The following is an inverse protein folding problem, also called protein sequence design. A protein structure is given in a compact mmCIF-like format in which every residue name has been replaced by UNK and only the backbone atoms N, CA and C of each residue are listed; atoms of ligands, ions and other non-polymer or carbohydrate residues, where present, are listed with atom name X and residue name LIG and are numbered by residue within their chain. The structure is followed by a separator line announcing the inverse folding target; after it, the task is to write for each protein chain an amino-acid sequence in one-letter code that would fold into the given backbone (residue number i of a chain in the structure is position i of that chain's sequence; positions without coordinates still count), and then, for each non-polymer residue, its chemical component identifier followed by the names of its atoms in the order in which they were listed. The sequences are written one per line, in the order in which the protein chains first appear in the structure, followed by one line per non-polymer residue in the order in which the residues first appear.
data_IF_457792423231
#
_entry.id   IF_457792423231
#
_cell.length_a   1.000
_cell.length_b   1.000
_cell.length_c   1.000
_cell.angle_alpha   90.00
_cell.angle_beta   90.00
_cell.angle_gamma   90.00
#
_symmetry.space_group_name_H-M   'P 1'
#
loop_
_entity.id
_entity.type
_entity.pdbx_description
1 polymer ?
#
# COMPACT_ATOMS: atom_id res chain seq x y z
N UNK A 1 21.78 80.17 19.32
CA UNK A 1 20.25 80.65 18.09
C UNK A 1 19.76 79.45 18.06
N UNK A 2 18.81 78.80 18.58
CA UNK A 2 17.43 78.58 19.46
C UNK A 2 16.38 78.79 18.36
N UNK A 3 16.17 77.63 17.81
CA UNK A 3 14.63 77.40 18.03
C UNK A 3 13.78 76.00 18.08
N UNK A 4 13.15 75.86 19.28
CA UNK A 4 11.98 74.24 19.67
C UNK A 4 11.46 74.55 18.33
N UNK A 5 10.96 73.55 18.11
CA UNK A 5 9.88 73.31 17.54
C UNK A 5 8.87 71.62 17.98
N UNK A 6 7.71 72.18 19.32
CA UNK A 6 7.33 70.95 19.78
C UNK A 6 6.11 69.89 18.24
N UNK A 7 6.42 68.99 18.54
CA UNK A 7 5.54 67.89 18.00
C UNK A 7 4.31 67.78 18.58
N UNK A 8 2.77 67.66 17.94
CA UNK A 8 1.30 67.42 18.62
C UNK A 8 1.36 65.89 18.72
N UNK A 9 0.44 65.29 19.62
CA UNK A 9 0.81 63.81 19.88
C UNK A 9 -0.36 63.32 18.65
N UNK A 10 0.28 62.05 17.75
CA UNK A 10 -0.71 61.76 16.60
C UNK A 10 -1.90 61.15 17.53
N UNK A 11 -3.35 60.69 17.05
CA UNK A 11 -4.63 60.28 17.47
C UNK A 11 -3.70 58.78 17.13
N UNK A 12 -5.10 57.53 18.24
CA UNK A 12 -5.02 56.17 18.10
C UNK A 12 -5.46 55.68 16.67
N UNK A 13 -4.58 54.06 16.40
CA UNK A 13 -4.93 53.15 15.56
C UNK A 13 -5.62 52.47 16.56
N UNK A 14 -7.31 52.64 15.51
CA UNK A 14 -7.90 51.07 16.37
C UNK A 14 -7.37 50.00 15.72
N UNK A 15 -7.35 48.95 17.26
CA UNK A 15 -6.48 47.82 16.58
C UNK A 15 -7.46 47.05 16.23
N UNK A 16 -7.76 46.35 15.21
CA UNK A 16 -8.64 45.42 14.94
C UNK A 16 -8.25 44.20 15.97
N UNK A 17 -9.26 43.70 16.67
CA UNK A 17 -9.07 42.75 17.52
C UNK A 17 -9.17 41.01 16.47
N UNK A 18 -8.17 40.42 16.69
CA UNK A 18 -8.57 39.01 16.30
C UNK A 18 -9.70 38.16 17.15
N UNK A 19 -10.47 37.59 16.21
CA UNK A 19 -11.40 36.56 16.35
C UNK A 19 -11.36 35.66 17.85
N UNK A 20 -11.49 36.00 19.09
CA UNK A 20 -11.96 35.22 19.95
C UNK A 20 -12.68 33.68 19.66
N UNK A 21 -12.15 32.63 18.96
CA UNK A 21 -13.17 31.69 19.07
C UNK A 21 -13.42 31.14 20.54
N UNK A 22 -15.03 31.32 20.75
CA UNK A 22 -15.19 31.33 21.74
C UNK A 22 -15.12 29.71 22.63
N UNK A 23 -14.72 29.75 23.74
CA UNK A 23 -15.22 28.46 24.60
C UNK A 23 -16.86 27.69 24.23
N UNK A 24 -16.33 26.30 23.91
CA UNK A 24 -17.54 25.27 23.60
C UNK A 24 -18.37 25.56 24.81
N UNK A 25 -19.77 25.22 24.60
CA UNK A 25 -20.87 25.44 25.45
C UNK A 25 -20.13 24.58 26.96
N UNK A 26 -20.76 25.06 28.22
CA UNK A 26 -20.20 23.71 29.35
C UNK A 26 -21.58 23.05 29.30
N UNK A 27 -21.39 21.88 28.98
CA UNK A 27 -21.83 20.74 29.52
C UNK A 27 -22.23 19.72 28.04
N UNK A 28 -21.18 19.36 27.22
CA UNK A 28 -21.18 17.95 26.65
C UNK A 28 -21.10 17.00 27.86
N UNK A 29 -22.27 16.71 28.22
CA UNK A 29 -22.18 15.15 29.09
C UNK A 29 -20.89 13.92 28.09
N UNK A 30 -20.50 13.65 28.49
CA UNK A 30 -19.48 12.48 28.17
C UNK A 30 -20.39 11.46 27.68
N UNK A 31 -20.75 11.04 26.74
CA UNK A 31 -21.36 10.32 25.78
C UNK A 31 -20.64 8.28 26.01
N UNK A 32 -20.97 8.36 27.37
CA UNK A 32 -21.19 6.92 28.08
C UNK A 32 -21.30 6.15 27.43
N UNK A 33 -21.70 5.52 26.45
CA UNK A 33 -21.93 4.14 25.30
C UNK A 33 -20.88 3.80 25.55
N UNK A 34 -20.80 2.45 26.30
CA UNK A 34 -19.86 1.52 25.98
C UNK A 34 -19.21 1.24 24.30
N UNK A 35 -18.10 1.38 23.92
CA UNK A 35 -17.33 1.06 22.69
C UNK A 35 -17.84 0.07 22.92
N UNK A 36 -18.77 -1.08 21.83
CA UNK A 36 -18.94 -2.12 21.56
C UNK A 36 -17.34 -2.58 21.07
N UNK A 37 -16.92 -4.14 21.93
CA UNK A 37 -15.83 -4.55 22.07
C UNK A 37 -15.82 -5.03 20.82
N UNK A 38 -14.48 -4.88 20.01
CA UNK A 38 -14.53 -5.19 18.69
C UNK A 38 -14.43 -6.58 18.86
N UNK A 39 -15.42 -7.20 18.41
CA UNK A 39 -15.60 -8.72 18.37
C UNK A 39 -14.06 -9.34 17.46
N UNK A 40 -13.37 -9.89 18.17
CA UNK A 40 -12.50 -10.72 17.57
C UNK A 40 -13.01 -11.58 16.12
N UNK A 41 -12.21 -11.41 15.25
CA UNK A 41 -12.89 -12.06 13.63
C UNK A 41 -12.52 -13.67 14.42
N UNK A 42 -13.61 -13.98 14.59
CA UNK A 42 -13.79 -15.69 14.17
C UNK A 42 -12.98 -16.18 13.04
N UNK A 43 -12.32 -16.97 13.51
CA UNK A 43 -11.07 -17.76 12.20
C UNK A 43 -12.21 -18.47 11.27
N UNK A 44 -12.57 -17.71 10.54
CA UNK A 44 -13.70 -19.04 9.91
C UNK A 44 -13.00 -19.85 8.96
N UNK A 45 -13.15 -20.80 9.42
CA UNK A 45 -12.74 -22.13 9.06
C UNK A 45 -12.83 -22.33 7.63
N UNK A 46 -11.64 -22.27 6.75
CA UNK A 46 -11.46 -22.27 5.61
C UNK A 46 -11.73 -23.64 4.96
N UNK A 47 -13.19 -23.48 4.09
CA UNK A 47 -13.66 -24.96 3.36
C UNK A 47 -12.63 -25.04 2.14
N UNK A 48 -11.85 -25.48 1.59
CA UNK A 48 -11.20 -25.85 0.29
C UNK A 48 -12.52 -26.19 -0.97
N UNK A 49 -12.59 -25.84 -2.03
CA UNK A 49 -13.43 -25.87 -2.94
C UNK A 49 -12.96 -26.24 -4.45
N UNK A 50 -11.53 -25.65 -3.84
CA UNK A 50 -10.76 -26.71 -5.61
C UNK A 50 -9.60 -27.78 -5.02
N UNK A 51 -9.61 -28.48 -6.70
CA UNK A 51 -8.62 -29.65 -6.22
C UNK A 51 -7.39 -29.46 -5.49
N UNK A 52 -6.42 -28.19 -6.21
CA UNK A 52 -5.37 -27.41 -5.32
C UNK A 52 -6.18 -27.47 -4.07
N UNK A 53 -6.82 -26.39 -3.53
CA UNK A 53 -7.57 -26.29 -2.00
C UNK A 53 -7.13 -27.73 -1.32
N UNK A 54 -7.67 -28.85 -1.89
CA UNK A 54 -8.20 -29.73 -1.21
C UNK A 54 -6.40 -30.66 -1.06
N UNK A 55 -5.50 -30.23 -1.74
CA UNK A 55 -4.00 -30.96 -1.60
C UNK A 55 -3.06 -30.07 -0.49
N UNK A 56 -3.81 -28.52 -0.48
CA UNK A 56 -2.85 -28.01 0.36
C UNK A 56 -3.47 -27.81 1.99
N UNK A 57 -4.58 -28.36 1.98
CA UNK A 57 -5.49 -29.04 3.43
C UNK A 57 -4.90 -30.14 3.59
N UNK A 58 -4.51 -30.97 2.63
CA UNK A 58 -4.20 -32.37 3.44
C UNK A 58 -2.91 -32.17 3.64
N UNK A 59 -2.04 -31.68 3.25
CA UNK A 59 -0.82 -31.25 3.48
C UNK A 59 0.31 -31.54 2.24
N UNK A 60 -0.53 -31.95 1.00
CA UNK A 60 0.65 -32.62 -0.12
C UNK A 60 1.32 -31.28 -0.47
N UNK A 61 1.05 -30.67 -0.22
CA UNK A 61 1.83 -29.10 -0.86
C UNK A 61 2.19 -28.04 0.61
N UNK A 62 2.95 -27.80 0.36
CA UNK A 62 3.39 -27.01 1.15
C UNK A 62 4.19 -25.83 1.43
N UNK A 63 4.56 -25.36 0.31
CA UNK A 63 5.24 -24.07 -0.40
C UNK A 63 4.45 -23.95 -1.51
N UNK A 64 4.93 -22.00 -1.64
CA UNK A 64 3.95 -21.11 -2.44
C UNK A 64 4.79 -21.23 -3.88
N UNK A 65 6.23 -21.88 -3.75
CA UNK A 65 7.03 -21.93 -4.64
C UNK A 65 6.88 -23.13 -5.42
N UNK A 66 6.39 -24.28 -5.36
CA UNK A 66 5.92 -25.93 -5.67
C UNK A 66 4.83 -25.45 -6.33
N UNK A 67 3.49 -24.30 -6.12
CA UNK A 67 2.52 -24.41 -6.82
C UNK A 67 2.41 -23.19 -8.20
N UNK A 68 3.48 -22.77 -8.15
CA UNK A 68 4.39 -21.16 -8.93
C UNK A 68 5.32 -22.30 -10.09
N UNK A 69 5.96 -22.88 -9.64
CA UNK A 69 6.71 -24.02 -10.88
C UNK A 69 5.57 -24.96 -11.06
N UNK A 70 5.06 -25.70 -10.87
CA UNK A 70 4.02 -26.41 -11.67
C UNK A 70 3.29 -25.73 -12.15
N UNK A 71 2.97 -23.92 -12.13
CA UNK A 71 2.04 -23.33 -13.15
C UNK A 71 0.81 -23.32 -12.90
N UNK A 72 0.72 -23.63 -11.79
CA UNK A 72 -1.03 -24.11 -11.46
C UNK A 72 -1.68 -22.48 -10.63
N UNK A 73 -2.72 -21.99 -10.96
CA UNK A 73 -3.36 -21.06 -10.65
C UNK A 73 -3.99 -20.69 -9.28
N UNK A 74 -3.54 -19.93 -8.52
CA UNK A 74 -4.29 -19.63 -7.03
C UNK A 74 -5.58 -19.36 -7.19
N UNK A 75 -6.58 -20.14 -6.95
CA UNK A 75 -7.98 -19.40 -7.15
C UNK A 75 -8.56 -19.27 -5.81
N UNK A 76 -8.50 -19.47 -4.56
CA UNK A 76 -8.70 -19.66 -3.28
C UNK A 76 -7.85 -18.46 -2.40
N UNK A 77 -8.03 -17.70 -1.86
CA UNK A 77 -7.60 -16.31 -0.85
C UNK A 77 -6.56 -17.73 0.03
N UNK A 78 -7.50 -18.57 0.78
CA UNK A 78 -7.88 -19.15 2.08
C UNK A 78 -6.47 -20.12 2.31
N UNK A 79 -6.08 -20.37 0.35
CA UNK A 79 -4.70 -21.33 0.25
C UNK A 79 -3.43 -20.54 0.67
N UNK A 80 -3.50 -19.39 0.57
CA UNK A 80 -2.22 -18.36 0.53
C UNK A 80 -2.25 -17.99 2.49
N UNK A 81 -3.64 -17.96 2.83
CA UNK A 81 -3.46 -17.61 4.34
C UNK A 81 -2.71 -18.69 4.86
N UNK A 82 -2.56 -20.06 4.87
CA UNK A 82 -2.55 -21.16 5.10
C UNK A 82 -1.18 -21.40 5.19
N UNK A 83 -0.35 -20.68 3.79
CA UNK A 83 0.81 -21.32 3.41
C UNK A 83 1.57 -19.81 3.92
N UNK A 84 1.15 -19.01 3.95
CA UNK A 84 1.94 -17.99 4.09
C UNK A 84 1.06 -17.08 5.82
N UNK A 85 1.61 -17.49 6.74
CA UNK A 85 1.02 -17.13 8.06
C UNK A 85 0.59 -15.79 8.29
N UNK A 86 2.45 -15.25 7.92
CA UNK A 86 3.35 -13.95 8.18
C UNK A 86 2.77 -12.72 7.24
N UNK A 87 1.72 -12.55 6.32
CA UNK A 87 1.29 -11.85 5.10
C UNK A 87 1.04 -10.93 6.09
N UNK A 88 1.08 -9.42 5.98
CA UNK A 88 0.86 -7.81 6.28
C UNK A 88 0.33 -7.70 5.52
N UNK A 89 -1.06 -7.23 5.02
CA UNK A 89 -1.80 -6.58 4.18
C UNK A 89 -1.76 -4.96 4.78
N UNK A 90 -1.83 -4.07 3.45
CA UNK A 90 -1.46 -2.66 3.93
C UNK A 90 -2.54 -1.72 2.68
N UNK A 91 -3.07 -0.87 2.87
CA UNK A 91 -3.83 -0.37 2.32
C UNK A 91 -3.07 1.26 2.00
N UNK A 92 -2.72 0.98 0.32
CA UNK A 92 -1.93 1.44 -0.17
C UNK A 92 -2.56 2.78 -0.96
N UNK A 93 -4.14 3.04 -0.91
CA UNK A 93 -4.99 4.11 -1.75
C UNK A 93 -6.14 3.22 -1.68
N UNK A 94 -7.08 4.47 -1.19
CA UNK A 94 -8.46 4.34 -1.37
C UNK A 94 -9.14 5.69 -1.81
N UNK A 95 -9.85 5.74 -2.53
CA UNK A 95 -10.49 6.51 -3.87
C UNK A 95 -12.31 6.53 -4.05
N UNK A 96 -12.63 7.47 -4.19
CA UNK A 96 -14.18 7.62 -4.46
C UNK A 96 -14.29 7.35 -5.99
N UNK A 97 -15.10 6.57 -6.27
CA UNK A 97 -15.51 6.22 -8.06
C UNK A 97 -17.44 6.81 -8.04
N UNK A 98 -17.52 7.65 -8.85
CA UNK A 98 -18.22 7.96 -9.44
C UNK A 98 -19.14 7.95 -10.43
N UNK A 99 -20.34 7.20 -10.85
CA UNK A 99 -20.98 7.08 -12.41
C UNK A 99 -22.19 7.71 -12.52
N UNK A 100 -22.99 8.03 -13.16
CA UNK A 100 -23.79 8.83 -13.75
C UNK A 100 -25.03 7.67 -14.59
N UNK A 101 -25.78 7.80 -13.67
CA UNK A 101 -27.09 7.07 -14.17
C UNK A 101 -28.37 7.69 -14.14
N UNK A 102 -29.33 6.93 -14.64
CA UNK A 102 -30.74 7.72 -15.23
C UNK A 102 -31.25 7.99 -13.89
N UNK A 103 -30.99 7.30 -12.33
CA UNK A 103 -31.46 7.85 -11.41
C UNK A 103 -30.87 9.15 -10.44
N UNK A 104 -29.90 9.31 -11.17
CA UNK A 104 -28.58 10.34 -10.58
C UNK A 104 -27.11 9.83 -10.56
N UNK A 105 -26.67 10.45 -9.39
CA UNK A 105 -25.29 9.74 -9.56
C UNK A 105 -24.82 8.78 -8.36
N UNK A 106 -24.30 7.63 -9.02
CA UNK A 106 -23.79 6.53 -7.82
C UNK A 106 -22.59 6.69 -7.29
N UNK A 107 -22.30 6.36 -6.55
CA UNK A 107 -20.84 6.46 -5.87
C UNK A 107 -20.26 5.05 -5.65
N UNK A 108 -19.26 4.79 -5.74
CA UNK A 108 -18.67 3.55 -5.02
C UNK A 108 -17.24 4.29 -4.42
N UNK A 109 -16.68 3.09 -3.62
CA UNK A 109 -14.99 2.94 -2.92
C UNK A 109 -14.65 2.13 -3.38
N UNK A 110 -13.69 2.74 -4.51
CA UNK A 110 -12.01 1.82 -4.90
C UNK A 110 -10.78 1.68 -3.70
N UNK A 111 -10.64 0.54 -2.98
CA UNK A 111 -9.45 0.67 -2.26
C UNK A 111 -8.64 -0.43 -3.31
N UNK A 112 -7.48 -0.04 -2.93
CA UNK A 112 -5.80 -0.87 -3.75
C UNK A 112 -5.09 -1.63 -1.96
N UNK A 113 -4.73 -2.82 -2.39
CA UNK A 113 -4.42 -3.09 -0.92
C UNK A 113 -3.21 -3.77 -1.72
N UNK A 114 -2.38 -4.10 -0.65
CA UNK A 114 -0.63 -4.99 -0.93
C UNK A 114 -0.59 -5.63 0.12
N UNK A 115 -0.20 -6.97 -0.25
CA UNK A 115 -0.35 -7.85 0.73
C UNK A 115 1.02 -8.35 0.90
N UNK A 116 2.16 -8.47 1.76
CA UNK A 116 3.62 -8.87 1.26
C UNK A 116 3.97 -9.63 2.92
N UNK A 117 5.03 -10.60 2.55
CA UNK A 117 5.79 -10.49 4.06
C UNK A 117 6.94 -10.49 3.83
N UNK A 118 7.36 -9.43 3.77
CA UNK A 118 8.65 -8.56 4.39
C UNK A 118 10.06 -9.39 3.86
N UNK A 119 9.57 -11.07 3.30
CA UNK A 119 10.88 -11.92 2.81
C UNK A 119 10.87 -12.62 1.45
N UNK A 120 10.03 -11.59 0.09
CA UNK A 120 10.29 -11.83 -0.70
C UNK A 120 8.90 -12.20 -1.38
N UNK A 121 8.20 -11.61 -1.13
CA UNK A 121 6.34 -12.21 -1.89
C UNK A 121 5.79 -10.88 -1.72
N UNK A 122 5.05 -10.39 -2.67
CA UNK A 122 4.38 -9.52 -2.90
C UNK A 122 2.77 -9.66 -3.81
N UNK A 123 2.13 -9.52 -3.12
CA UNK A 123 0.61 -9.28 -4.15
C UNK A 123 0.14 -7.77 -4.06
N UNK A 124 -0.94 -7.61 -5.20
CA UNK A 124 -1.67 -6.49 -5.21
C UNK A 124 -3.31 -6.13 -5.57
N UNK A 125 -4.24 -6.28 -4.85
CA UNK A 125 -5.17 -6.20 -5.08
C UNK A 125 -6.25 -5.00 -5.45
N UNK A 126 -6.92 -5.00 -6.03
CA UNK A 126 -8.26 -3.77 -6.29
C UNK A 126 -9.38 -4.49 -5.45
N UNK A 127 -10.12 -3.89 -5.01
CA UNK A 127 -11.49 -3.69 -4.57
C UNK A 127 -12.51 -2.91 -4.99
N UNK A 128 -13.64 -3.07 -5.58
CA UNK A 128 -14.95 -2.15 -5.55
C UNK A 128 -15.86 -2.61 -4.99
N UNK A 129 -16.84 -0.62 -4.03
CA UNK A 129 -17.48 -1.54 -3.67
C UNK A 129 -18.38 -0.32 -3.16
N UNK A 130 -19.93 -0.76 -2.54
CA UNK A 130 -20.84 0.91 -1.79
C UNK A 130 -20.57 1.05 -0.85
N UNK A 131 -19.60 0.43 0.35
CA UNK A 131 -19.25 0.22 1.55
C UNK A 131 -18.04 0.16 1.34
N UNK A 132 -17.05 0.71 1.66
CA UNK A 132 -15.17 1.05 2.11
C UNK A 132 -15.10 -0.04 2.64
N UNK A 133 -15.28 -0.82 3.63
CA UNK A 133 -14.86 -1.74 4.41
C UNK A 133 -15.09 -2.98 3.54
N UNK A 134 -15.92 -3.37 2.79
CA UNK A 134 -16.38 -4.40 1.63
C UNK A 134 -15.17 -4.15 0.26
N UNK A 135 -14.89 -2.94 0.16
CA UNK A 135 -13.77 -2.60 -0.85
C UNK A 135 -12.55 -2.96 -0.78
N UNK A 136 -12.33 -2.90 0.71
CA UNK A 136 -10.81 -2.95 1.56
C UNK A 136 -10.82 -4.97 1.65
N UNK A 137 -12.26 -5.71 2.03
CA UNK A 137 -11.89 -6.84 2.06
C UNK A 137 -11.93 -7.68 1.01
N UNK A 138 -12.66 -7.25 -0.47
CA UNK A 138 -12.28 -7.30 -2.06
C UNK A 138 -11.37 -7.26 -2.24
N UNK A 139 -10.75 -6.49 -1.91
CA UNK A 139 -9.13 -5.62 -2.41
C UNK A 139 -8.48 -6.98 -1.60
N UNK A 140 -7.91 -7.13 -0.32
CA UNK A 140 -7.32 -7.87 0.44
C UNK A 140 -7.68 -9.53 -0.20
N UNK A 141 -8.98 -9.93 -0.30
CA UNK A 141 -8.74 -11.25 -1.00
C UNK A 141 -8.20 -11.40 -2.22
N UNK A 142 -8.15 -10.47 -3.09
CA UNK A 142 -7.72 -10.10 -4.46
C UNK A 142 -6.15 -9.96 -4.54
N UNK A 143 -5.54 -9.79 -3.54
CA UNK A 143 -4.56 -9.34 -3.51
C UNK A 143 -2.99 -10.52 -2.98
N UNK A 144 -4.12 -10.91 -2.27
CA UNK A 144 -3.80 -12.57 -2.10
C UNK A 144 -3.66 -13.58 -2.89
N UNK A 145 -4.25 -13.47 -4.10
CA UNK A 145 -4.85 -14.12 -5.30
C UNK A 145 -3.69 -14.44 -6.35
N UNK A 146 -3.20 -12.93 -5.94
CA UNK A 146 -2.24 -12.16 -7.07
C UNK A 146 -0.99 -12.10 -6.21
N UNK A 147 -0.37 -13.06 -5.34
CA UNK A 147 0.50 -13.05 -5.02
C UNK A 147 1.58 -13.72 -6.06
N UNK A 148 3.25 -13.19 -5.92
CA UNK A 148 4.12 -13.06 -6.72
C UNK A 148 5.29 -13.55 -6.27
N UNK A 149 6.26 -14.05 -6.08
CA UNK A 149 7.31 -14.08 -5.65
C UNK A 149 8.30 -13.45 -6.26
N UNK A 150 9.50 -13.12 -5.26
CA UNK A 150 10.48 -11.54 -5.58
C UNK A 150 11.58 -12.26 -4.92
N UNK A 151 12.61 -12.03 -6.50
CA UNK A 151 14.43 -12.78 -5.90
C UNK A 151 14.76 -11.46 -5.38
N UNK A 152 15.06 -11.36 -4.22
CA UNK A 152 16.48 -10.50 -3.56
C UNK A 152 17.33 -11.04 -3.73
N UNK A 153 18.53 -9.60 -4.01
CA UNK A 153 19.92 -9.77 -4.00
C UNK A 153 20.48 -8.86 -3.61
N UNK A 154 22.04 -8.39 -4.39
CA UNK A 154 22.94 -7.24 -4.16
C UNK A 154 23.64 -7.36 -5.28
N UNK A 155 22.98 -6.43 -6.36
CA UNK A 155 23.25 -6.14 -7.27
C UNK A 155 23.84 -4.63 -7.73
N UNK A 156 24.65 -4.01 -6.66
CA UNK A 156 24.88 -2.68 -6.83
C UNK A 156 26.55 -3.04 -7.11
N UNK A 157 26.81 -2.34 -7.70
CA UNK A 157 28.71 -2.54 -8.23
C UNK A 157 29.18 -1.86 -7.31
N UNK A 158 28.76 -1.25 -6.26
CA UNK A 158 29.26 -0.32 -4.80
C UNK A 158 29.15 -1.36 -3.36
N UNK A 159 28.46 -2.15 -3.72
CA UNK A 159 28.17 -2.90 -2.79
C UNK A 159 29.28 -4.34 -2.66
N UNK A 160 29.90 -4.82 -2.11
CA UNK A 160 30.27 -6.31 -2.28
C UNK A 160 29.87 -6.80 -1.13
N UNK A 161 28.66 -7.22 -1.20
CA UNK A 161 28.17 -7.94 0.09
C UNK A 161 27.32 -8.74 -0.58
N UNK A 162 27.23 -10.25 -0.18
CA UNK A 162 26.23 -11.17 -0.48
C UNK A 162 24.81 -11.40 0.08
N UNK A 163 24.58 -10.17 0.54
CA UNK A 163 22.81 -10.07 1.36
C UNK A 163 21.97 -9.79 0.83
N UNK A 164 21.10 -10.36 1.17
CA UNK A 164 19.58 -9.84 -0.29
C UNK A 164 19.34 -8.58 0.90
N UNK A 165 19.36 -7.33 0.17
CA UNK A 165 18.88 -6.10 0.95
C UNK A 165 18.58 -5.61 -0.72
N UNK A 166 18.54 -5.91 -1.95
CA UNK A 166 18.16 -4.91 -2.75
C UNK A 166 17.67 -5.95 -4.10
N UNK A 167 17.17 -5.34 -5.11
CA UNK A 167 16.83 -6.39 -6.63
C UNK A 167 18.42 -6.76 -6.80
N UNK A 168 18.68 -8.08 -7.58
CA UNK A 168 19.73 -9.12 -8.02
C UNK A 168 20.18 -7.57 -9.56
N UNK A 169 19.49 -6.98 -10.28
CA UNK A 169 19.51 -6.23 -11.95
C UNK A 169 18.75 -4.70 -11.54
N UNK A 170 18.94 -4.32 -12.50
CA UNK A 170 18.16 -3.28 -12.61
C UNK A 170 17.09 -3.36 -13.66
N UNK A 171 15.60 -3.51 -13.16
CA UNK A 171 14.41 -4.50 -13.80
C UNK A 171 13.62 -2.99 -13.72
N UNK A 172 13.04 -3.15 -14.84
CA UNK A 172 11.58 -2.20 -15.42
C UNK A 172 10.30 -2.49 -15.95
N UNK A 173 9.20 -1.87 -14.92
CA UNK A 173 7.98 -2.83 -15.14
C UNK A 173 7.13 -1.61 -15.84
N UNK A 174 5.99 -1.80 -16.46
CA UNK A 174 4.91 -1.15 -17.13
C UNK A 174 3.48 -1.47 -16.05
N UNK A 175 2.72 -0.35 -15.78
CA UNK A 175 1.42 -0.67 -15.99
C UNK A 175 0.26 0.68 -16.30
N UNK A 176 0.18 0.62 -17.76
CA UNK A 176 -0.61 1.19 -18.34
C UNK A 176 0.20 2.60 -18.77
N UNK A 177 0.21 3.64 -18.27
CA UNK A 177 0.82 4.96 -18.72
C UNK A 177 2.21 5.29 -18.01
N UNK A 178 1.98 4.19 -16.98
CA UNK A 178 3.31 4.59 -15.47
C UNK A 178 4.11 3.34 -15.93
N UNK A 179 5.46 3.79 -16.52
CA UNK A 179 6.70 3.04 -16.45
C UNK A 179 7.63 3.25 -14.66
N UNK A 180 7.71 2.58 -14.27
CA UNK A 180 8.61 2.60 -12.97
C UNK A 180 9.89 1.31 -13.34
N UNK A 181 11.24 2.00 -12.82
CA UNK A 181 12.78 1.38 -13.19
C UNK A 181 13.08 1.49 -11.56
N UNK A 182 13.17 0.43 -10.89
CA UNK A 182 13.67 -0.27 -10.10
C UNK A 182 15.31 -0.27 -10.04
N UNK A 183 16.17 -0.15 -9.25
CA UNK A 183 17.66 0.20 -9.55
C UNK A 183 18.42 -0.70 -8.53
N UNK A 184 19.14 -1.22 -8.42
CA UNK A 184 20.16 -1.93 -7.24
C UNK A 184 20.62 -0.72 -6.62
N UNK A 185 20.74 -0.60 -5.05
CA UNK A 185 21.36 0.41 -3.96
C UNK A 185 22.78 -0.25 -3.52
N UNK A 186 23.80 0.44 -2.95
CA UNK A 186 24.04 0.16 -2.09
C UNK A 186 23.47 -0.36 -0.31
N UNK A 187 24.00 -1.02 0.41
CA UNK A 187 23.57 -1.12 1.69
C UNK A 187 23.67 -0.10 2.59
N UNK A 188 22.37 0.52 3.28
CA UNK A 188 22.22 1.62 4.06
C UNK A 188 22.04 2.67 3.06
N UNK A 189 21.59 2.89 2.18
CA UNK A 189 20.96 4.02 1.39
C UNK A 189 19.77 3.88 1.91
N UNK A 190 18.87 2.65 1.93
CA UNK A 190 17.72 3.10 2.40
C UNK A 190 16.47 2.77 0.96
N UNK A 191 15.30 2.57 1.14
CA UNK A 191 14.37 3.43 -0.01
C UNK A 191 14.22 4.67 -0.99
N UNK A 192 14.86 4.79 -1.77
CA UNK A 192 14.59 6.34 -2.25
C UNK A 192 13.46 5.86 -3.34
N UNK A 193 12.31 6.25 -3.17
CA UNK A 193 10.95 5.87 -3.72
C UNK A 193 9.96 7.05 -3.04
N UNK A 194 8.49 6.79 -4.04
CA UNK A 194 7.72 8.11 -3.51
C UNK A 194 6.94 7.27 -2.37
N UNK A 195 6.40 8.15 -1.39
CA UNK A 195 6.22 7.16 -0.43
C UNK A 195 5.15 6.11 -0.95
N UNK A 196 3.88 6.23 -1.46
CA UNK A 196 3.19 4.78 -1.75
C UNK A 196 4.08 3.90 -2.54
N UNK A 197 5.20 4.33 -3.29
CA UNK A 197 5.56 2.89 -3.62
C UNK A 197 6.57 2.59 -2.48
N UNK A 198 7.46 2.94 -1.81
CA UNK A 198 8.32 2.97 -0.87
C UNK A 198 7.16 1.74 0.36
N UNK A 199 6.46 2.27 0.66
CA UNK A 199 5.00 1.07 1.28
C UNK A 199 5.31 -0.36 0.56
N UNK A 200 5.53 -0.03 -1.13
CA UNK A 200 5.23 -1.65 -1.60
C UNK A 200 6.36 -2.50 -1.42
N UNK A 201 7.80 -1.66 -1.61
CA UNK A 201 8.85 -2.11 -1.42
C UNK A 201 9.50 -2.34 0.04
N UNK A 202 8.93 -2.24 1.04
CA UNK A 202 9.41 -1.97 2.38
C UNK A 202 8.07 -3.61 2.85
N UNK A 203 6.84 -3.67 2.25
CA UNK A 203 6.13 -4.91 2.03
C UNK A 203 6.84 -6.29 1.18
N UNK A 204 7.49 -5.46 0.23
CA UNK A 204 8.09 -7.16 -0.75
C UNK A 204 9.47 -7.80 -0.06
N UNK A 205 9.94 -6.76 1.09
CA UNK A 205 11.13 -7.21 1.31
C UNK A 205 12.58 -6.22 1.32
N UNK A 206 12.25 -5.59 0.30
CA UNK A 206 13.79 -4.77 -0.23
C UNK A 206 13.71 -3.86 0.90
N UNK A 207 15.32 -3.48 1.28
CA UNK A 207 16.07 -2.61 2.11
C UNK A 207 16.27 -1.17 1.19
N UNK A 208 16.94 -1.40 0.01
CA UNK A 208 17.69 -0.47 -0.60
C UNK A 208 17.41 -0.54 -1.69
N UNK A 209 17.09 0.67 -2.13
CA UNK A 209 16.49 0.59 -4.19
C UNK A 209 16.52 2.01 -4.65
N UNK A 210 17.01 2.18 -5.58
CA UNK A 210 16.79 4.14 -6.47
C UNK A 210 15.57 3.57 -6.94
N UNK A 211 14.45 4.23 -7.50
CA UNK A 211 13.60 4.24 -7.81
C UNK A 211 13.33 5.59 -9.25
N UNK A 212 12.93 4.84 -10.52
CA UNK A 212 12.65 6.27 -11.32
C UNK A 212 11.23 6.01 -12.24
N UNK A 213 10.76 6.81 -11.82
CA UNK A 213 9.03 6.63 -12.03
C UNK A 213 8.79 7.50 -13.12
N UNK A 214 8.10 7.29 -14.59
CA UNK A 214 7.90 8.43 -15.56
C UNK A 214 6.33 7.84 -16.25
N UNK A 215 5.98 8.68 -15.97
CA UNK A 215 4.40 8.65 -16.65
C UNK A 215 3.11 9.44 -15.87
N UNK A 216 2.13 9.21 -15.27
CA UNK A 216 1.03 9.73 -14.61
C UNK A 216 1.09 8.51 -13.25
N UNK A 217 2.24 9.03 -12.71
CA UNK A 217 2.58 8.58 -11.46
C UNK A 217 1.24 8.80 -10.18
N UNK A 218 0.24 10.00 -10.31
CA UNK A 218 -0.98 9.63 -9.41
C UNK A 218 -1.90 8.62 -9.38
N UNK A 219 -1.66 8.06 -10.97
CA UNK A 219 -2.87 6.72 -10.65
C UNK A 219 -2.18 5.59 -10.21
N UNK A 220 -2.67 5.71 -8.86
CA UNK A 220 -2.49 4.83 -7.81
C UNK A 220 -2.07 3.26 -8.63
N UNK A 221 -3.03 2.77 -9.32
CA UNK A 221 -3.87 1.84 -9.54
C UNK A 221 -2.31 0.95 -10.44
N UNK A 222 -2.62 1.95 -11.75
CA UNK A 222 -1.06 1.71 -12.87
C UNK A 222 -0.24 1.61 -11.87
N UNK A 223 0.69 2.62 -11.09
CA UNK A 223 1.83 2.77 -10.10
C UNK A 223 1.79 1.33 -9.34
N UNK A 224 1.36 0.97 -8.87
CA UNK A 224 1.46 -0.49 -7.84
C UNK A 224 1.11 -1.42 -9.07
N UNK A 225 0.42 -1.07 -10.22
CA UNK A 225 0.66 -2.25 -11.05
C UNK A 225 2.33 -2.64 -11.82
N UNK A 226 2.85 -1.40 -11.97
CA UNK A 226 4.04 -1.48 -12.63
C UNK A 226 5.08 -1.47 -11.53
N UNK A 227 5.17 -1.39 -10.14
CA UNK A 227 5.48 -2.28 -9.14
C UNK A 227 5.66 -3.58 -9.62
N UNK A 228 4.47 -4.38 -9.23
CA UNK A 228 4.30 -5.25 -9.40
C UNK A 228 4.85 -6.39 -10.33
N UNK A 229 5.22 -5.67 -11.89
CA UNK A 229 5.49 -6.04 -13.08
C UNK A 229 7.21 -6.31 -12.97
N UNK A 230 7.68 -4.87 -12.40
CA UNK A 230 9.37 -4.76 -11.93
C UNK A 230 9.57 -5.56 -11.23
N UNK A 231 8.73 -6.25 -10.45
CA UNK A 231 9.06 -6.99 -9.02
C UNK A 231 8.98 -8.94 -9.26
N UNK A 232 8.20 -8.66 -10.20
CA UNK A 232 8.22 -10.25 -11.02
C UNK A 232 8.96 -10.62 -12.14
N UNK A 233 9.69 -9.27 -12.58
CA UNK A 233 10.80 -9.86 -13.96
C UNK A 233 11.96 -10.19 -13.08
N UNK A 234 12.36 -9.88 -11.76
CA UNK A 234 13.29 -10.50 -11.13
C UNK A 234 12.78 -12.08 -10.73
N UNK A 235 12.42 -12.60 -10.68
CA UNK A 235 12.22 -14.31 -10.71
C UNK A 235 12.44 -14.74 -11.83
N UNK A 236 11.54 -14.11 -12.64
CA UNK A 236 11.22 -14.66 -13.98
C UNK A 236 12.73 -14.63 -14.77
N UNK A 237 13.90 -13.76 -14.42
CA UNK A 237 15.54 -14.00 -15.30
C UNK A 237 16.07 -14.44 -14.60
N UNK A 238 15.66 -15.12 -13.51
CA UNK A 238 16.74 -15.41 -12.34
C UNK A 238 16.89 -17.34 -12.08
#
# INVERSE_FOLDING_TARGET
MSQTAQSKPGQGGRGRGAPVYGRGPPGAKEDSRPRRARKEPEEEVWIPKTILGQKVAAGEITSVEEILEAGLRIQESGIIKKLLPDLKSEVVDVGIIQKMTSNGQSTRFKAIVAAGNENGYLGIGQGKSKQMRIAIEKATSQAYLNINPIKMGCGSWECKCDQKHSVPFKVKGKGGSVTIEIIPAPRGLGLVAGGKIKRLLELAGLKDAWTTAKGSTPTMNSTSKAVLDCLRQTFSQG
#
